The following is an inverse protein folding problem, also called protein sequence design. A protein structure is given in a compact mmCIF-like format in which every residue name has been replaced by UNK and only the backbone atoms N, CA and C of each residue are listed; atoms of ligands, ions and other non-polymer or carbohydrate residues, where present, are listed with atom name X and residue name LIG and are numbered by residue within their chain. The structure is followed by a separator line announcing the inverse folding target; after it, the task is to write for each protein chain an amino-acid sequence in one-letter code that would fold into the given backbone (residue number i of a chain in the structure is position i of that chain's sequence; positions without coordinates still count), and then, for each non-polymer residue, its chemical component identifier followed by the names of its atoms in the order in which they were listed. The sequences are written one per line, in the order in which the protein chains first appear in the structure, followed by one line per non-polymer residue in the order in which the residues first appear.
data_IF_615626803013
#
_entry.id   IF_615626803013
#
_cell.length_a   1.000
_cell.length_b   1.000
_cell.length_c   1.000
_cell.angle_alpha   90.00
_cell.angle_beta   90.00
_cell.angle_gamma   90.00
#
_symmetry.space_group_name_H-M   'P 1'
#
loop_
_entity.id
_entity.type
_entity.pdbx_description
1 polymer ?
#
# COMPACT_ATOMS: atom_id res chain seq x y z
N UNK A 1 16.20 2.79 -16.27
CA UNK A 1 16.75 3.85 -14.92
C UNK A 1 16.19 2.55 -13.68
N UNK A 2 17.16 2.17 -12.92
CA UNK A 2 17.00 1.05 -11.62
C UNK A 2 17.48 2.24 -10.44
N UNK A 3 16.52 2.13 -9.63
CA UNK A 3 16.21 2.99 -8.29
C UNK A 3 17.02 1.97 -7.60
N UNK A 4 17.98 2.02 -7.16
CA UNK A 4 18.19 1.00 -6.20
C UNK A 4 17.88 1.41 -4.88
N UNK A 5 16.87 0.94 -4.32
CA UNK A 5 16.06 1.08 -3.04
C UNK A 5 17.20 0.84 -2.37
N UNK A 6 18.01 1.62 -1.34
CA UNK A 6 19.16 1.17 -0.11
C UNK A 6 17.66 0.52 1.14
N UNK A 7 18.33 -0.49 1.43
CA UNK A 7 17.53 -1.38 1.79
C UNK A 7 17.47 -0.81 3.55
N UNK A 8 16.79 -0.48 3.78
CA UNK A 8 16.21 0.38 5.47
C UNK A 8 16.67 -0.29 6.49
N UNK A 9 18.01 -1.47 6.17
CA UNK A 9 18.86 -1.70 7.68
C UNK A 9 20.12 -1.28 7.60
N UNK A 10 20.37 -1.40 6.22
CA UNK A 10 21.23 -0.56 5.57
C UNK A 10 22.06 0.97 5.94
N UNK A 11 20.30 1.59 5.94
CA UNK A 11 20.18 2.95 6.57
C UNK A 11 20.63 3.49 8.15
N UNK A 12 20.10 2.53 8.49
CA UNK A 12 20.26 2.34 10.19
C UNK A 12 21.19 2.16 10.67
N UNK A 13 21.74 1.17 10.06
CA UNK A 13 23.55 1.07 10.35
C UNK A 13 24.59 2.02 10.24
N UNK A 14 24.54 3.17 9.21
CA UNK A 14 24.67 4.20 8.82
C UNK A 14 24.31 5.06 9.51
N UNK A 15 22.90 5.26 10.04
CA UNK A 15 23.16 6.35 11.03
C UNK A 15 23.61 6.05 12.42
N UNK A 16 23.55 4.72 13.13
CA UNK A 16 24.41 4.56 14.47
C UNK A 16 26.19 4.83 14.34
N UNK A 17 27.10 4.64 13.01
CA UNK A 17 28.12 4.70 12.87
C UNK A 17 28.03 6.50 12.48
N UNK A 18 27.53 7.17 12.14
CA UNK A 18 27.52 8.29 12.08
C UNK A 18 27.18 9.22 13.40
N UNK A 19 25.75 8.81 14.53
CA UNK A 19 26.12 9.26 15.68
C UNK A 19 27.32 8.62 16.42
N UNK A 20 28.25 8.22 16.30
CA UNK A 20 29.20 7.05 17.14
C UNK A 20 30.45 8.46 16.74
N UNK A 21 30.55 8.51 15.25
CA UNK A 21 31.20 9.43 15.26
C UNK A 21 31.20 10.73 15.24
N UNK A 22 30.38 11.62 15.79
CA UNK A 22 29.48 12.79 16.63
C UNK A 22 29.82 12.49 17.86
N UNK A 23 30.20 11.75 18.33
CA UNK A 23 29.82 11.43 19.99
C UNK A 23 31.56 11.35 20.37
N UNK A 24 32.47 11.06 19.17
CA UNK A 24 34.05 11.18 19.34
C UNK A 24 34.68 12.49 19.11
N UNK A 25 34.17 13.40 18.63
CA UNK A 25 34.09 14.75 18.16
C UNK A 25 35.46 15.03 16.82
N UNK A 26 35.03 14.15 15.82
CA UNK A 26 35.54 13.96 14.71
C UNK A 26 34.77 14.77 13.42
N UNK A 27 33.78 15.37 13.90
CA UNK A 27 33.22 16.07 12.69
C UNK A 27 33.43 18.00 13.41
N UNK A 28 33.80 18.60 12.26
CA UNK A 28 33.71 20.76 12.77
C UNK A 28 31.82 20.80 13.31
N UNK A 29 32.13 21.90 14.24
CA UNK A 29 30.59 22.14 14.54
C UNK A 29 29.67 23.01 13.38
N UNK A 30 30.61 23.51 12.29
CA UNK A 30 29.80 23.88 11.25
C UNK A 30 28.82 23.10 10.30
N UNK A 31 29.60 21.72 10.00
CA UNK A 31 28.84 20.88 9.02
C UNK A 31 27.67 20.01 10.31
N UNK A 32 28.03 19.94 11.16
CA UNK A 32 27.25 19.18 12.59
C UNK A 32 25.88 20.37 12.20
N UNK A 33 25.59 21.84 12.41
CA UNK A 33 25.07 22.32 12.30
C UNK A 33 23.82 22.35 10.65
N UNK A 34 24.53 22.26 9.61
CA UNK A 34 24.08 22.47 8.57
C UNK A 34 23.30 21.06 7.78
N UNK A 35 24.15 19.62 8.57
CA UNK A 35 23.81 18.38 8.97
C UNK A 35 22.54 18.17 9.50
N UNK A 36 22.36 18.98 11.25
CA UNK A 36 21.06 18.75 11.72
C UNK A 36 20.02 19.29 11.09
N UNK A 37 20.25 20.45 10.80
CA UNK A 37 18.75 21.66 9.83
C UNK A 37 18.30 20.66 8.74
N UNK A 38 19.41 20.31 7.68
CA UNK A 38 18.72 19.57 6.66
C UNK A 38 18.09 18.03 6.85
N UNK A 39 18.75 17.20 8.00
CA UNK A 39 18.35 16.31 8.46
C UNK A 39 16.91 16.11 9.18
N UNK A 40 16.87 17.27 10.00
CA UNK A 40 15.45 17.24 10.99
C UNK A 40 14.22 17.71 10.06
N UNK A 41 14.95 18.51 9.55
CA UNK A 41 13.25 18.93 8.25
C UNK A 41 12.90 18.25 7.35
N UNK A 42 13.89 16.84 6.54
CA UNK A 42 13.64 15.90 6.16
C UNK A 42 13.40 14.68 7.00
N UNK A 43 13.64 14.62 7.95
CA UNK A 43 12.81 13.35 8.79
C UNK A 43 11.29 13.99 9.36
N UNK A 44 11.28 14.88 9.64
CA UNK A 44 9.95 15.62 10.35
C UNK A 44 8.84 15.52 8.99
N UNK A 45 9.43 15.76 7.85
CA UNK A 45 8.40 15.48 6.42
C UNK A 45 8.30 14.37 5.97
N UNK A 46 9.27 13.19 6.27
CA UNK A 46 8.74 11.78 5.90
C UNK A 46 7.49 11.30 6.69
N UNK A 47 8.38 11.60 8.41
CA UNK A 47 7.25 11.05 9.19
C UNK A 47 5.73 11.55 9.25
N UNK A 48 5.77 12.62 8.26
CA UNK A 48 4.59 13.26 8.33
C UNK A 48 3.96 12.81 7.52
N UNK A 49 4.54 12.26 6.24
CA UNK A 49 3.99 12.06 5.27
C UNK A 49 3.43 10.39 5.22
N UNK A 50 4.55 9.79 6.02
CA UNK A 50 4.48 8.16 6.63
C UNK A 50 2.91 8.42 7.62
N UNK A 51 2.50 9.24 8.74
CA UNK A 51 1.87 9.39 9.63
C UNK A 51 0.56 9.99 8.85
N UNK A 52 0.38 10.73 7.67
CA UNK A 52 -0.91 10.94 6.46
C UNK A 52 -1.11 9.65 6.20
N UNK A 53 -0.24 9.14 5.40
CA UNK A 53 -0.40 7.54 4.45
C UNK A 53 -1.02 6.83 5.28
N UNK A 54 -0.61 6.64 6.74
CA UNK A 54 -1.04 5.35 7.69
C UNK A 54 -2.57 5.47 8.09
N UNK A 55 -3.06 7.01 8.14
CA UNK A 55 -4.22 7.41 8.37
C UNK A 55 -5.60 7.89 7.21
N UNK A 56 -4.94 7.84 5.89
CA UNK A 56 -5.50 7.88 4.94
C UNK A 56 -5.46 7.21 3.82
N UNK A 57 -5.82 5.89 3.65
CA UNK A 57 -5.63 4.46 2.60
C UNK A 57 -7.17 4.97 1.71
N UNK A 58 -6.72 4.99 0.20
CA UNK A 58 -8.14 5.32 -0.40
C UNK A 58 -8.60 3.63 -1.04
N UNK A 59 -9.11 3.41 -0.90
CA UNK A 59 -9.41 1.95 -1.45
C UNK A 59 -10.38 2.36 -2.90
N UNK A 60 -10.02 1.27 -3.66
CA UNK A 60 -10.66 1.12 -4.90
C UNK A 60 -11.42 -0.21 -5.04
N UNK A 61 -12.67 -0.02 -4.53
CA UNK A 61 -13.40 -1.67 -4.56
C UNK A 61 -13.17 -1.58 -6.33
N UNK A 62 -13.20 -3.16 -6.12
CA UNK A 62 -13.38 -3.77 -7.54
C UNK A 62 -14.66 -4.95 -7.53
N UNK A 63 -15.43 -4.69 -7.62
CA UNK A 63 -16.78 -5.98 -7.70
C UNK A 63 -16.74 -6.90 -9.00
N UNK A 64 -16.77 -8.09 -8.76
CA UNK A 64 -16.86 -8.93 -9.27
C UNK A 64 -18.05 -9.63 -9.53
N UNK A 65 -18.19 -10.09 -8.09
CA UNK A 65 -19.34 -11.25 -7.94
C UNK A 65 -20.12 -10.66 -6.95
N UNK A 66 -20.62 -11.61 -5.45
CA UNK A 66 -21.59 -11.40 -4.73
C UNK A 66 -20.69 -11.05 -3.52
N UNK A 67 -19.91 -11.10 -3.02
CA UNK A 67 -18.79 -10.85 -2.19
C UNK A 67 -18.75 -8.89 -2.37
N UNK A 68 -18.74 -8.56 -3.59
CA UNK A 68 -18.77 -7.22 -3.99
C UNK A 68 -19.86 -6.60 -3.18
N UNK A 69 -21.14 -7.03 -3.21
CA UNK A 69 -22.39 -6.66 -2.16
C UNK A 69 -21.97 -6.96 -0.91
N UNK A 70 -21.46 -7.36 -0.56
CA UNK A 70 -20.35 -7.51 0.67
C UNK A 70 -19.25 -6.54 1.38
N UNK A 71 -18.98 -6.09 0.00
CA UNK A 71 -17.85 -5.15 0.46
C UNK A 71 -18.77 -4.05 0.11
N UNK A 72 -19.35 -3.42 -0.32
CA UNK A 72 -20.40 -2.15 -0.54
C UNK A 72 -21.24 -1.92 0.82
N UNK A 73 -21.53 -3.05 1.71
CA UNK A 73 -22.62 -2.61 2.55
C UNK A 73 -21.44 -2.79 3.93
N UNK A 74 -20.17 -3.79 3.97
CA UNK A 74 -19.34 -2.72 4.99
C UNK A 74 -18.81 -1.09 4.88
N UNK A 75 -18.42 -0.85 3.85
CA UNK A 75 -18.16 0.58 3.29
C UNK A 75 -19.42 1.50 3.85
N UNK A 76 -20.17 1.21 3.65
CA UNK A 76 -21.80 2.09 3.69
C UNK A 76 -22.34 1.57 4.93
N UNK A 77 -21.57 0.73 5.68
CA UNK A 77 -22.62 0.93 7.01
C UNK A 77 -22.50 1.53 8.11
N UNK A 78 -23.09 1.98 9.32
CA UNK A 78 -23.20 2.57 10.29
C UNK A 78 -21.77 2.07 11.34
N UNK A 79 -22.16 0.29 11.68
CA UNK A 79 -21.72 -0.33 12.29
C UNK A 79 -20.53 -0.88 11.89
N UNK A 80 -20.18 -1.03 10.53
CA UNK A 80 -19.30 -1.30 9.98
C UNK A 80 -17.84 -0.57 8.96
N UNK A 81 -18.44 0.65 9.37
CA UNK A 81 -17.72 2.07 8.44
C UNK A 81 -15.99 1.95 8.41
N UNK A 82 -15.83 1.82 7.69
CA UNK A 82 -14.41 2.30 6.95
C UNK A 82 -13.59 3.17 7.48
N UNK A 83 -14.53 4.42 7.85
CA UNK A 83 -13.72 5.75 8.05
C UNK A 83 -13.43 5.83 9.33
N UNK A 84 -13.52 5.02 10.29
CA UNK A 84 -12.86 4.47 11.78
C UNK A 84 -11.25 4.01 11.15
N UNK A 85 -10.90 3.76 9.95
CA UNK A 85 -9.70 3.50 9.41
C UNK A 85 -9.15 4.00 9.11
N UNK A 86 -9.37 5.46 8.74
CA UNK A 86 -9.29 6.16 7.59
C UNK A 86 -9.28 6.27 5.79
N UNK A 87 -10.48 5.03 5.87
CA UNK A 87 -11.02 4.70 4.53
C UNK A 87 -11.99 4.68 4.09
N UNK A 88 -12.58 5.86 4.24
CA UNK A 88 -13.53 6.70 3.73
C UNK A 88 -13.70 6.63 2.50
N UNK A 89 -12.47 7.11 1.80
CA UNK A 89 -13.16 7.95 0.88
C UNK A 89 -12.54 6.93 -0.63
N UNK A 90 -13.30 6.03 -0.95
CA UNK A 90 -13.25 5.41 -2.28
C UNK A 90 -13.09 5.78 -3.43
N UNK A 91 -12.05 5.69 -4.16
CA UNK A 91 -11.81 6.18 -5.20
C UNK A 91 -11.81 4.74 -6.51
N UNK A 92 -12.53 5.54 -7.56
CA UNK A 92 -12.80 4.52 -8.74
C UNK A 92 -11.97 4.37 -9.82
N UNK A 93 -10.82 5.49 -9.61
CA UNK A 93 -9.73 5.87 -10.66
C UNK A 93 -8.73 5.00 -9.93
N UNK A 94 -7.84 4.40 -10.52
CA UNK A 94 -6.54 3.81 -10.02
C UNK A 94 -5.26 4.25 -9.85
N UNK A 95 -4.99 5.31 -10.49
CA UNK A 95 -4.16 6.39 -10.35
C UNK A 95 -4.62 7.18 -9.08
N UNK A 96 -5.62 7.44 -7.88
CA UNK A 96 -5.90 8.11 -7.23
C UNK A 96 -5.95 7.11 -5.71
N UNK A 97 -5.81 5.71 -5.85
CA UNK A 97 -6.19 4.86 -5.08
C UNK A 97 -4.82 3.79 -4.73
N UNK A 98 -4.88 3.71 -3.41
CA UNK A 98 -3.72 3.18 -2.63
C UNK A 98 -3.53 1.52 -2.41
N UNK A 99 -4.98 1.12 -2.42
CA UNK A 99 -5.48 -0.08 -1.76
C UNK A 99 -6.24 -0.68 -3.05
N UNK A 100 -6.15 -1.66 -3.62
CA UNK A 100 -7.11 -2.16 -4.40
C UNK A 100 -7.93 -3.76 -3.62
N UNK A 101 -9.16 -3.44 -3.93
CA UNK A 101 -9.81 -4.58 -3.06
C UNK A 101 -10.61 -5.33 -3.95
N UNK A 102 -10.02 -7.02 -4.37
CA UNK A 102 -10.87 -7.68 -5.39
C UNK A 102 -11.98 -8.36 -4.10
N UNK A 103 -13.29 -7.95 -4.92
CA UNK A 103 -14.34 -8.91 -4.45
C UNK A 103 -14.95 -9.85 -5.28
N UNK A 104 -14.50 -11.39 -5.60
CA UNK A 104 -15.79 -12.13 -6.07
C UNK A 104 -14.31 -13.04 -6.69
N UNK A 105 -15.19 -13.77 -7.87
CA UNK A 105 -15.02 -14.44 -8.74
C UNK A 105 -14.25 -13.74 -9.79
N UNK A 106 -12.90 -13.92 -10.05
CA UNK A 106 -11.95 -13.47 -10.73
C UNK A 106 -12.39 -14.10 -12.30
N UNK A 107 -12.73 -14.15 -13.33
CA UNK A 107 -12.76 -14.69 -14.20
C UNK A 107 -11.16 -15.05 -15.67
N UNK A 108 -10.91 -15.92 -16.09
CA UNK A 108 -9.61 -16.02 -16.62
C UNK A 108 -9.80 -14.38 -17.80
N UNK A 109 -11.03 -14.39 -18.15
CA UNK A 109 -11.08 -13.18 -19.24
C UNK A 109 -10.91 -11.71 -18.55
N UNK A 110 -11.26 -11.69 -17.55
CA UNK A 110 -11.21 -10.07 -16.28
C UNK A 110 -9.84 -10.61 -15.84
N UNK A 111 -8.76 -11.58 -15.83
CA UNK A 111 -7.79 -11.23 -14.99
C UNK A 111 -6.46 -10.50 -15.79
N UNK A 112 -6.52 -10.22 -17.00
CA UNK A 112 -5.83 -9.38 -17.56
C UNK A 112 -6.35 -7.71 -17.39
N UNK A 113 -7.03 -7.54 -17.21
CA UNK A 113 -8.10 -5.78 -16.88
C UNK A 113 -7.35 -5.68 -15.62
N UNK A 114 -7.83 -6.36 -14.85
CA UNK A 114 -7.35 -6.63 -13.31
C UNK A 114 -5.90 -6.43 -12.93
N UNK A 115 -4.83 -6.79 -14.05
CA UNK A 115 -3.92 -7.08 -13.97
C UNK A 115 -3.25 -5.47 -14.70
N UNK A 116 -3.96 -5.16 -15.44
CA UNK A 116 -3.99 -3.44 -16.08
C UNK A 116 -4.48 -2.33 -15.06
N UNK A 117 -5.24 -2.12 -14.44
CA UNK A 117 -5.56 -1.66 -13.44
C UNK A 117 -4.75 -1.66 -11.88
N UNK A 118 -4.04 -2.49 -11.87
CA UNK A 118 -3.09 -2.87 -11.06
C UNK A 118 -1.91 -2.49 -11.72
N UNK A 119 -1.50 -2.36 -12.92
CA UNK A 119 -0.44 -1.67 -13.13
C UNK A 119 -0.23 -0.05 -13.08
N UNK A 120 -1.56 0.09 -13.26
CA UNK A 120 -1.88 1.74 -13.25
C UNK A 120 -2.03 2.59 -11.71
N UNK A 121 -1.98 1.76 -10.60
CA UNK A 121 -1.61 2.25 -9.37
C UNK A 121 -0.28 2.59 -9.48
N UNK A 122 -0.49 3.60 -8.10
CA UNK A 122 0.98 4.41 -7.39
C UNK A 122 1.69 3.85 -6.87
N UNK A 123 3.00 4.07 -6.68
CA UNK A 123 3.37 2.65 -5.19
C UNK A 123 3.71 4.47 -4.14
N UNK A 124 3.11 3.48 -2.90
CA UNK A 124 3.03 2.21 -2.15
C UNK A 124 1.97 1.47 -2.71
N UNK A 125 1.49 0.47 -3.09
CA UNK A 125 -0.02 0.02 -3.43
C UNK A 125 -0.21 -1.30 -2.87
N UNK A 126 -1.45 -1.88 -2.39
CA UNK A 126 -1.79 -3.18 -1.53
C UNK A 126 -2.72 -3.47 -2.30
N UNK A 127 -3.15 -4.52 -2.19
CA UNK A 127 -3.83 -5.64 -2.61
C UNK A 127 -4.99 -6.56 -1.78
N UNK A 128 -6.28 -6.43 -1.38
CA UNK A 128 -7.21 -7.10 -0.60
C UNK A 128 -7.66 -8.39 -1.28
N UNK A 129 -7.40 -9.43 -1.30
CA UNK A 129 -8.78 -10.38 -1.60
C UNK A 129 -9.57 -11.10 -0.71
N UNK A 130 -11.04 -10.36 -1.32
CA UNK A 130 -12.18 -10.69 -0.72
C UNK A 130 -12.93 -11.53 -1.18
N UNK A 131 -13.23 -12.82 -0.17
CA UNK A 131 -13.95 -13.78 -0.70
C UNK A 131 -13.27 -15.25 -0.67
N UNK A 132 -13.87 -15.96 -0.67
CA UNK A 132 -13.64 -17.55 -1.10
C UNK A 132 -12.98 -17.81 -2.35
N UNK A 133 -13.92 -16.85 -3.25
CA UNK A 133 -13.64 -17.09 -4.83
C UNK A 133 -12.88 -16.54 -5.13
N UNK A 134 -12.06 -15.05 -4.86
CA UNK A 134 -10.96 -14.32 -4.96
C UNK A 134 -9.36 -14.73 -4.18
N UNK A 135 -10.00 -16.19 -3.02
CA UNK A 135 -8.56 -16.26 -2.60
C UNK A 135 -8.04 -17.59 -2.97
N UNK A 136 -9.13 -18.61 -2.95
CA UNK A 136 -9.31 -20.10 -3.39
C UNK A 136 -10.03 -20.40 -4.26
N UNK A 137 -10.65 -19.53 -5.60
CA UNK A 137 -11.97 -20.14 -6.03
C UNK A 137 -13.16 -20.11 -5.40
N UNK A 138 -12.89 -20.95 -4.20
CA UNK A 138 -13.93 -21.79 -3.50
C UNK A 138 -14.83 -22.75 -4.11
N UNK A 139 -16.24 -22.79 -4.14
CA UNK A 139 -17.12 -23.94 -4.77
C UNK A 139 -16.59 -23.81 -6.13
N UNK A 140 -16.04 -23.00 -6.85
CA UNK A 140 -16.11 -22.59 -8.23
C UNK A 140 -14.68 -22.86 -8.94
N UNK A 141 -13.61 -23.92 -8.08
CA UNK A 141 -12.58 -24.40 -8.73
C UNK A 141 -12.68 -25.20 -10.51
N UNK A 142 -13.14 -24.42 -11.38
CA UNK A 142 -13.28 -25.06 -12.60
C UNK A 142 -11.81 -24.06 -13.48
N UNK A 143 -11.96 -24.50 -14.60
CA UNK A 143 -11.06 -23.96 -16.00
C UNK A 143 -11.43 -22.84 -16.57
N UNK A 144 -12.16 -22.06 -15.68
CA UNK A 144 -12.94 -20.51 -15.89
C UNK A 144 -12.88 -19.49 -15.21
N UNK A 145 -11.85 -19.83 -13.73
CA UNK A 145 -11.78 -19.23 -12.76
C UNK A 145 -10.06 -19.33 -12.41
N UNK A 146 -9.75 -18.01 -12.16
CA UNK A 146 -8.21 -18.27 -11.49
C UNK A 146 -8.29 -18.28 -10.06
N UNK A 147 -7.96 -19.39 -9.78
CA UNK A 147 -7.32 -19.58 -8.19
C UNK A 147 -6.71 -18.46 -7.63
N UNK A 148 -6.46 -18.79 -6.57
CA UNK A 148 -5.44 -17.58 -6.04
C UNK A 148 -5.28 -16.06 -6.81
N UNK A 149 -5.83 -15.20 -7.08
CA UNK A 149 -6.11 -14.61 -8.25
C UNK A 149 -5.04 -13.07 -8.10
N UNK A 150 -4.46 -12.98 -6.59
CA UNK A 150 -3.19 -11.99 -6.22
C UNK A 150 -2.31 -12.64 -6.60
N UNK A 151 -2.24 -14.00 -6.57
CA UNK A 151 -0.18 -14.46 -6.67
C UNK A 151 -0.17 -14.92 -8.58
N UNK A 152 -1.51 -15.37 -9.11
CA UNK A 152 -1.45 -15.46 -10.44
C UNK A 152 -1.62 -14.29 -11.57
N UNK A 153 -2.18 -13.16 -10.76
CA UNK A 153 -2.52 -11.94 -11.77
C UNK A 153 -1.14 -10.69 -11.23
#
# INVERSE_FOLDING_TARGET
MEVTRSKPADDFRIRQMRAQQMLRGDIEDTDLEEYVEERLLLTRFEDAQNWARKNAIWPLGFGLACCAIEMITVIGSPRNDLSRFGAEVIRFSPRQADMLILSGRVSIKMAPVIRRIYDQMLEPKWVISMGACASSAGMFNNYALVALSLIHI
#
